data_IF_117845866699
#
_entry.id   IF_117845866699
#
_cell.length_a   1.000
_cell.length_b   1.000
_cell.length_c   1.000
_cell.angle_alpha   90.00
_cell.angle_beta   90.00
_cell.angle_gamma   90.00
#
_symmetry.space_group_name_H-M   'P 1'
#
loop_
_entity.id
_entity.type
_entity.pdbx_description
1 polymer ?
#
# COMPACT_ATOMS: atom_id res chain seq x y z
N UNK A 1 50.35 6.13 -57.93
CA UNK A 1 50.22 7.49 -56.90
C UNK A 1 48.45 7.56 -57.20
N UNK A 2 47.83 7.92 -58.52
CA UNK A 2 46.80 8.11 -58.80
C UNK A 2 45.48 6.63 -58.41
N UNK A 3 45.51 6.09 -58.64
CA UNK A 3 45.25 4.59 -58.58
C UNK A 3 44.74 4.45 -56.75
N UNK A 4 46.24 4.43 -56.40
CA UNK A 4 46.19 4.85 -54.83
C UNK A 4 45.43 5.81 -54.22
N UNK A 5 44.92 6.63 -54.54
CA UNK A 5 44.40 7.54 -54.42
C UNK A 5 42.64 7.59 -54.78
N UNK A 6 42.37 6.78 -55.65
CA UNK A 6 41.38 6.44 -56.06
C UNK A 6 40.64 4.97 -55.35
N UNK A 7 41.45 4.65 -54.75
CA UNK A 7 41.26 3.28 -54.09
C UNK A 7 40.77 3.55 -52.60
N UNK A 8 41.76 4.59 -51.81
CA UNK A 8 41.16 5.30 -51.24
C UNK A 8 39.71 6.03 -50.50
N UNK A 9 39.51 6.83 -51.56
CA UNK A 9 38.13 7.36 -51.94
C UNK A 9 37.05 6.45 -51.64
N UNK A 10 37.50 5.16 -52.93
CA UNK A 10 36.68 3.77 -52.86
C UNK A 10 35.64 3.54 -51.35
N UNK A 11 37.00 2.84 -50.67
CA UNK A 11 37.02 2.51 -49.43
C UNK A 11 36.24 3.79 -48.67
N UNK A 12 36.93 4.48 -48.54
CA UNK A 12 36.50 5.61 -47.68
C UNK A 12 34.68 6.21 -47.74
N UNK A 13 34.12 6.22 -48.96
CA UNK A 13 32.98 5.60 -49.55
C UNK A 13 31.87 4.82 -48.82
N UNK A 14 32.74 3.60 -49.19
CA UNK A 14 32.05 2.34 -48.78
C UNK A 14 32.18 2.28 -47.40
N UNK A 15 32.85 2.82 -46.33
CA UNK A 15 33.40 2.59 -45.08
C UNK A 15 31.92 3.46 -44.60
N UNK A 16 31.74 4.67 -45.43
CA UNK A 16 30.79 6.25 -44.82
C UNK A 16 29.16 5.42 -45.11
N UNK A 17 28.83 4.55 -46.15
CA UNK A 17 27.61 3.91 -46.69
C UNK A 17 26.85 2.87 -45.52
N UNK A 18 28.63 1.83 -45.24
CA UNK A 18 27.97 1.19 -44.60
C UNK A 18 27.83 1.72 -42.71
N UNK A 19 28.58 2.59 -42.21
CA UNK A 19 28.00 3.83 -41.55
C UNK A 19 26.92 4.14 -41.39
N UNK A 20 26.51 4.56 -42.37
CA UNK A 20 25.20 4.91 -42.57
C UNK A 20 24.09 4.32 -42.43
N UNK A 21 24.46 2.84 -43.13
CA UNK A 21 23.45 1.88 -43.07
C UNK A 21 23.21 1.19 -42.16
N UNK A 22 24.15 0.90 -41.05
CA UNK A 22 24.51 0.29 -39.58
C UNK A 22 23.62 1.78 -38.95
N UNK A 23 23.72 3.01 -39.10
CA UNK A 23 23.20 3.99 -38.29
C UNK A 23 21.35 3.93 -39.03
N UNK A 24 21.12 3.68 -40.01
CA UNK A 24 19.40 3.42 -40.29
C UNK A 24 18.98 2.17 -40.01
N UNK A 25 19.59 1.24 -39.75
CA UNK A 25 18.80 0.17 -39.14
C UNK A 25 19.37 0.31 -37.59
N UNK A 26 20.14 0.83 -36.97
CA UNK A 26 19.95 0.88 -35.89
C UNK A 26 18.86 1.94 -35.23
N UNK A 27 18.56 3.02 -35.90
CA UNK A 27 17.17 3.84 -35.97
C UNK A 27 16.17 3.03 -35.98
N UNK A 28 16.12 2.26 -37.26
CA UNK A 28 14.39 1.35 -37.61
C UNK A 28 14.20 0.41 -35.84
N UNK A 29 15.40 -0.01 -35.56
CA UNK A 29 15.33 -0.42 -34.48
C UNK A 29 15.31 -0.40 -32.90
N UNK A 30 15.53 1.07 -33.16
CA UNK A 30 14.85 2.41 -31.68
C UNK A 30 13.85 2.18 -32.26
N UNK A 31 12.86 2.68 -33.01
CA UNK A 31 11.44 2.76 -33.34
C UNK A 31 10.91 1.73 -32.55
N UNK A 32 11.06 0.31 -33.23
CA UNK A 32 10.37 -1.05 -32.78
C UNK A 32 10.54 -1.09 -31.19
N UNK A 33 11.73 -0.70 -30.76
CA UNK A 33 11.60 -0.69 -29.51
C UNK A 33 10.96 0.49 -28.59
N UNK A 34 10.66 1.45 -29.71
CA UNK A 34 9.48 2.36 -28.67
C UNK A 34 8.55 2.21 -29.16
N UNK A 35 7.61 1.39 -29.97
CA UNK A 35 6.94 0.89 -30.33
C UNK A 35 6.21 -0.29 -29.45
N UNK A 36 7.05 -1.03 -29.34
CA UNK A 36 7.37 -2.29 -28.07
C UNK A 36 6.67 -1.68 -26.30
N UNK A 37 7.51 -0.59 -26.16
CA UNK A 37 7.71 0.11 -25.12
C UNK A 37 5.82 0.79 -24.53
N UNK A 38 6.00 1.51 -26.05
CA UNK A 38 4.43 2.06 -25.50
C UNK A 38 2.83 1.02 -25.84
N UNK A 39 3.09 -0.06 -26.72
CA UNK A 39 1.97 -1.20 -26.40
C UNK A 39 2.01 -1.37 -25.07
N UNK A 40 3.14 -2.14 -24.45
CA UNK A 40 2.87 -2.59 -23.19
C UNK A 40 2.51 -1.67 -22.29
N UNK A 41 3.33 -0.21 -22.09
CA UNK A 41 2.58 0.97 -21.23
C UNK A 41 0.92 0.91 -21.81
N UNK A 42 0.58 1.10 -22.59
CA UNK A 42 -1.19 0.64 -22.75
C UNK A 42 -1.70 -0.43 -22.31
N UNK A 43 -1.33 -1.74 -22.92
CA UNK A 43 -1.98 -2.68 -22.00
C UNK A 43 -2.10 -2.74 -20.74
N UNK A 44 -0.73 -2.32 -19.92
CA UNK A 44 -0.32 -2.75 -18.24
C UNK A 44 -1.23 -1.30 -17.38
N UNK A 45 -1.00 -0.06 -18.32
CA UNK A 45 -1.13 1.43 -17.35
C UNK A 45 -2.64 1.34 -16.80
N UNK A 46 -3.49 0.40 -17.52
CA UNK A 46 -4.89 0.49 -16.84
C UNK A 46 -4.85 -0.07 -15.40
N UNK A 47 -4.47 -0.96 -15.36
CA UNK A 47 -4.50 -2.31 -14.20
C UNK A 47 -3.52 -1.46 -13.09
N UNK A 48 -3.01 -0.51 -13.13
CA UNK A 48 -1.73 -0.17 -12.42
C UNK A 48 -2.41 1.30 -11.29
N UNK A 49 -2.20 1.62 -10.03
CA UNK A 49 -3.38 2.39 -9.31
C UNK A 49 -1.98 3.08 -8.31
N UNK A 50 -2.53 4.04 -8.10
CA UNK A 50 -1.75 4.92 -6.66
C UNK A 50 -2.54 4.19 -5.79
N UNK A 51 -1.58 3.99 -4.56
CA UNK A 51 -2.17 3.26 -3.03
C UNK A 51 -1.95 4.52 -2.33
N UNK A 52 -2.87 5.33 -1.50
CA UNK A 52 -2.13 6.38 -0.35
C UNK A 52 -2.96 6.11 0.82
N UNK A 53 -2.10 5.73 1.82
CA UNK A 53 -2.87 6.44 3.32
C UNK A 53 -2.71 7.67 3.50
N UNK A 54 -4.01 7.90 4.12
CA UNK A 54 -4.33 9.66 4.11
C UNK A 54 -5.02 9.09 5.67
N UNK A 55 -4.31 10.10 6.60
CA UNK A 55 -5.03 10.73 7.78
C UNK A 55 -6.33 11.93 7.48
N UNK A 56 -7.11 11.75 8.36
CA UNK A 56 -8.11 12.33 8.78
C UNK A 56 -7.86 13.75 9.51
N UNK A 57 -7.87 14.93 9.09
CA UNK A 57 -7.26 15.73 10.11
C UNK A 57 -8.75 16.82 10.86
N UNK A 58 -9.88 15.77 10.33
CA UNK A 58 -10.92 15.70 11.15
C UNK A 58 -11.57 14.47 11.63
N UNK A 59 -11.75 13.85 13.09
CA UNK A 59 -11.95 12.82 13.31
C UNK A 59 -13.86 12.53 12.79
N UNK A 60 -14.20 11.15 12.67
CA UNK A 60 -15.52 10.73 11.94
C UNK A 60 -16.45 11.49 12.93
N UNK A 61 -16.75 11.42 14.17
CA UNK A 61 -17.58 11.71 15.22
C UNK A 61 -17.98 13.70 15.17
N UNK A 62 -16.73 14.13 14.43
CA UNK A 62 -17.46 16.08 14.01
C UNK A 62 -17.67 15.70 13.28
N UNK A 63 -17.23 14.81 12.12
CA UNK A 63 -18.11 15.45 10.86
C UNK A 63 -19.88 15.00 10.75
N UNK A 64 -20.29 13.63 12.10
CA UNK A 64 -21.54 13.13 12.28
C UNK A 64 -22.40 14.01 13.32
N UNK A 65 -21.43 14.58 14.07
CA UNK A 65 -22.28 15.94 14.87
C UNK A 65 -22.48 17.25 14.01
N UNK A 66 -21.39 17.65 13.46
CA UNK A 66 -21.93 18.77 12.78
C UNK A 66 -22.83 18.46 11.37
N UNK A 67 -23.30 17.31 10.61
CA UNK A 67 -24.37 16.84 10.03
C UNK A 67 -25.62 16.71 10.95
N UNK A 68 -25.53 16.03 12.19
CA UNK A 68 -26.51 15.94 13.10
C UNK A 68 -26.76 17.32 14.04
N UNK A 69 -25.98 17.31 14.49
CA UNK A 69 -26.20 19.35 15.38
C UNK A 69 -27.04 20.03 14.35
N UNK A 70 -26.73 20.05 13.15
CA UNK A 70 -27.38 21.12 12.04
C UNK A 70 -28.19 20.95 12.02
N UNK A 71 -29.08 19.82 12.09
CA UNK A 71 -30.50 19.19 11.84
C UNK A 71 -31.06 19.08 12.97
N UNK A 72 -30.83 18.85 14.31
CA UNK A 72 -31.05 18.72 15.82
C UNK A 72 -31.16 20.16 15.75
N UNK A 73 -30.70 21.28 15.66
CA UNK A 73 -31.05 22.72 16.05
C UNK A 73 -32.26 23.01 14.81
N UNK A 74 -33.54 22.27 15.24
CA UNK A 74 -34.36 23.06 15.47
C UNK A 74 -34.81 23.74 16.08
N UNK A 75 -34.01 25.13 15.92
CA UNK A 75 -34.27 26.45 17.02
C UNK A 75 -35.71 26.21 17.57
N UNK A 76 -36.57 25.72 18.47
CA UNK A 76 -37.93 26.23 18.88
C UNK A 76 -38.05 27.57 19.07
N UNK A 77 -39.14 27.71 18.31
CA UNK A 77 -39.67 29.46 18.28
C UNK A 77 -40.70 29.34 19.49
N UNK A 78 -40.06 30.32 20.56
CA UNK A 78 -41.05 30.06 22.12
C UNK A 78 -41.94 31.39 21.92
N UNK A 79 -42.95 30.81 22.77
CA UNK A 79 -44.30 31.80 22.67
C UNK A 79 -44.30 32.43 24.20
N UNK A 80 -44.87 33.22 24.56
CA UNK A 80 -44.28 34.31 26.12
C UNK A 80 -45.11 32.64 27.01
N UNK A 81 -44.11 32.82 27.87
CA UNK A 81 -44.92 32.12 29.26
C UNK A 81 -44.37 30.53 29.16
N UNK A 82 -43.69 29.99 27.84
CA UNK A 82 -43.32 28.65 28.14
C UNK A 82 -42.55 28.06 28.59
N UNK A 83 -41.24 29.27 28.70
CA UNK A 83 -39.91 28.80 29.55
C UNK A 83 -39.77 28.78 30.74
N UNK A 84 -40.21 27.81 31.56
CA UNK A 84 -39.89 27.94 33.10
C UNK A 84 -38.29 28.17 33.38
N UNK A 85 -38.06 28.61 34.95
CA UNK A 85 -36.69 28.94 35.30
C UNK A 85 -35.74 28.11 35.00
N UNK A 86 -36.78 26.34 35.15
CA UNK A 86 -35.81 25.60 35.46
C UNK A 86 -35.19 24.93 33.85
N UNK A 87 -35.80 25.29 32.86
CA UNK A 87 -35.44 25.11 31.71
C UNK A 87 -34.83 26.30 30.99
N UNK A 88 -34.71 27.42 31.69
CA UNK A 88 -33.47 28.57 31.21
C UNK A 88 -32.45 28.21 31.94
N UNK A 89 -31.98 27.68 32.96
CA UNK A 89 -31.07 27.05 33.26
C UNK A 89 -30.47 25.94 32.62
N UNK A 90 -31.05 24.85 32.18
CA UNK A 90 -30.50 24.20 31.40
C UNK A 90 -30.09 24.41 30.17
N UNK A 91 -30.47 25.42 29.21
CA UNK A 91 -30.04 26.03 28.10
C UNK A 91 -28.70 26.96 28.69
N UNK A 92 -28.88 27.51 29.97
CA UNK A 92 -27.82 28.42 29.90
C UNK A 92 -26.49 26.81 30.04
N UNK A 93 -26.33 26.41 30.74
CA UNK A 93 -25.78 25.14 30.91
C UNK A 93 -25.35 24.59 29.61
N UNK A 94 -26.22 23.86 28.69
CA UNK A 94 -25.90 23.59 27.84
C UNK A 94 -24.92 24.96 26.77
N UNK A 95 -25.70 25.89 26.37
CA UNK A 95 -24.58 27.06 25.34
C UNK A 95 -23.41 26.84 26.61
N UNK A 96 -23.19 27.27 27.49
CA UNK A 96 -22.14 27.42 28.03
C UNK A 96 -20.61 26.30 27.51
N UNK A 97 -21.72 24.88 27.94
CA UNK A 97 -20.82 23.62 27.42
C UNK A 97 -20.50 23.43 26.00
N UNK A 98 -21.87 24.01 25.17
CA UNK A 98 -21.50 24.22 23.79
C UNK A 98 -19.98 25.05 23.09
N UNK A 99 -20.39 26.32 23.82
CA UNK A 99 -19.19 27.45 23.24
C UNK A 99 -17.91 26.83 24.04
N UNK A 100 -17.88 26.29 25.27
CA UNK A 100 -16.83 26.13 25.33
C UNK A 100 -15.96 24.83 25.07
N UNK A 101 -16.74 23.81 24.89
CA UNK A 101 -16.47 23.06 23.39
C UNK A 101 -15.61 23.29 22.02
N UNK A 102 -16.44 24.39 21.24
CA UNK A 102 -16.26 24.97 20.34
C UNK A 102 -14.56 26.27 20.20
N UNK A 103 -14.97 27.13 21.71
CA UNK A 103 -13.29 27.50 21.59
C UNK A 103 -12.07 26.56 22.09
N UNK A 104 -12.26 25.33 22.31
CA UNK A 104 -11.19 24.66 22.73
C UNK A 104 -10.57 23.68 21.41
N UNK A 105 -11.83 23.32 20.76
CA UNK A 105 -11.41 22.43 19.50
C UNK A 105 -10.91 23.54 18.08
N UNK A 106 -11.27 24.85 18.16
CA UNK A 106 -11.19 25.56 17.36
C UNK A 106 -9.66 25.76 17.52
N UNK A 107 -8.89 25.95 18.80
CA UNK A 107 -7.64 26.03 19.18
C UNK A 107 -6.60 25.43 18.89
N UNK A 108 -7.31 23.96 18.62
CA UNK A 108 -6.41 22.85 18.21
C UNK A 108 -6.39 22.85 16.75
N UNK A 109 -7.14 23.21 15.63
CA UNK A 109 -7.95 22.79 14.63
C UNK A 109 -7.01 23.93 13.39
N UNK A 110 -7.29 25.32 13.96
CA UNK A 110 -6.57 26.61 12.76
C UNK A 110 -5.01 26.43 13.41
N UNK A 111 -4.27 26.55 12.63
CA UNK A 111 -2.58 26.72 13.01
C UNK A 111 -2.71 28.68 12.92
N UNK A 112 -3.57 29.08 12.55
CA UNK A 112 -3.62 31.27 12.21
C UNK A 112 -4.57 31.37 13.29
N UNK A 113 -3.54 31.81 14.53
CA UNK A 113 -4.23 32.68 15.58
C UNK A 113 -4.87 33.86 15.28
N UNK A 114 -4.95 34.65 13.82
CA UNK A 114 -5.41 35.66 13.65
C UNK A 114 -7.19 35.85 13.15
N UNK A 115 -7.40 34.26 12.69
CA UNK A 115 -8.28 34.26 12.07
C UNK A 115 -9.31 33.60 13.58
N UNK A 116 -8.65 32.84 14.08
CA UNK A 116 -9.33 32.01 15.60
C UNK A 116 -9.66 33.11 16.69
N UNK A 117 -9.44 33.74 16.52
CA UNK A 117 -9.34 35.28 17.85
C UNK A 117 -10.65 36.10 17.33
N UNK A 118 -10.68 36.65 15.98
CA UNK A 118 -11.47 37.19 15.47
C UNK A 118 -12.97 36.84 15.78
N UNK A 119 -13.26 35.56 15.35
CA UNK A 119 -14.91 34.89 15.37
C UNK A 119 -15.01 33.98 16.64
N UNK A 120 -13.71 33.31 17.66
CA UNK A 120 -14.04 32.91 18.66
C UNK A 120 -14.41 34.03 19.84
N UNK A 121 -14.16 35.56 19.82
CA UNK A 121 -14.49 36.63 20.12
C UNK A 121 -15.93 36.96 19.46
N UNK A 122 -15.95 36.92 18.64
CA UNK A 122 -17.64 37.45 17.93
C UNK A 122 -18.26 36.63 18.84
N UNK A 123 -17.83 35.03 18.47
CA UNK A 123 -19.27 33.94 19.20
C UNK A 123 -19.72 34.20 20.45
N UNK A 124 -18.18 34.69 21.56
CA UNK A 124 -18.54 34.68 22.75
C UNK A 124 -19.08 36.06 23.33
N UNK A 125 -18.72 36.99 22.35
CA UNK A 125 -19.60 38.41 22.47
C UNK A 125 -21.08 38.30 22.12
N UNK A 126 -21.47 37.33 21.23
CA UNK A 126 -22.57 37.33 21.11
C UNK A 126 -23.63 36.33 21.68
N UNK A 127 -22.92 34.97 22.46
CA UNK A 127 -23.35 34.25 23.19
C UNK A 127 -24.05 35.29 24.73
N UNK A 128 -22.80 36.02 25.00
CA UNK A 128 -22.98 36.71 26.43
C UNK A 128 -24.00 37.64 26.26
N UNK A 129 -24.83 38.37 25.37
CA UNK A 129 -25.29 39.07 24.93
C UNK A 129 -26.39 38.48 25.01
N UNK A 130 -26.26 37.24 24.47
CA UNK A 130 -28.16 36.42 24.42
C UNK A 130 -28.10 36.13 26.15
N UNK A 131 -27.12 35.74 26.57
CA UNK A 131 -27.54 35.53 27.56
C UNK A 131 -27.99 36.07 29.05
N UNK A 132 -27.49 37.50 28.73
CA UNK A 132 -27.78 38.47 29.38
C UNK A 132 -29.56 38.62 28.97
N UNK A 133 -29.79 38.94 27.92
CA UNK A 133 -31.52 38.90 27.37
C UNK A 133 -31.96 37.60 27.83
N UNK A 134 -31.76 36.89 27.98
CA UNK A 134 -32.47 35.71 28.27
C UNK A 134 -32.91 35.60 29.59
N UNK A 135 -31.66 36.20 30.69
CA UNK A 135 -32.04 36.32 31.92
C UNK A 135 -33.21 36.95 32.68
N UNK A 136 -32.80 38.39 31.46
CA UNK A 136 -33.66 39.60 32.43
C UNK A 136 -35.11 39.76 31.46
N UNK A 137 -35.53 38.83 30.78
CA UNK A 137 -36.96 39.12 30.09
C UNK A 137 -38.40 38.82 30.37
N UNK A 138 -38.98 39.48 30.62
CA UNK A 138 -40.44 39.14 30.89
C UNK A 138 -41.00 39.90 30.35
N UNK A 139 -41.61 40.38 29.35
CA UNK A 139 -42.19 40.76 28.46
C UNK A 139 -42.59 40.34 26.78
N UNK A 140 -42.97 40.40 26.30
CA UNK A 140 -43.71 39.76 25.01
C UNK A 140 -42.50 40.38 24.00
N UNK A 141 -42.66 41.83 23.89
CA UNK A 141 -41.43 42.57 23.16
C UNK A 141 -39.95 41.68 23.29
N UNK A 142 -39.37 41.12 24.59
CA UNK A 142 -37.73 40.72 24.59
C UNK A 142 -38.04 40.08 24.32
N UNK A 143 -39.41 39.00 24.45
CA UNK A 143 -39.55 37.26 23.72
C UNK A 143 -39.65 37.25 22.23
N UNK A 144 -39.81 38.15 22.05
CA UNK A 144 -39.65 38.79 19.93
C UNK A 144 -38.31 39.15 19.89
N UNK A 145 -37.56 40.23 20.75
CA UNK A 145 -36.22 40.07 20.37
C UNK A 145 -35.48 38.79 20.60
N UNK A 146 -35.40 38.15 21.35
CA UNK A 146 -34.46 36.61 21.56
C UNK A 146 -35.00 36.31 20.43
N UNK A 147 -36.31 35.91 20.10
CA UNK A 147 -36.55 34.82 18.84
C UNK A 147 -35.46 35.00 17.05
N UNK A 148 -35.72 36.15 17.62
CA UNK A 148 -34.96 37.63 16.50
C UNK A 148 -33.40 37.14 16.06
N UNK A 149 -33.18 37.40 17.49
CA UNK A 149 -31.56 37.22 17.97
C UNK A 149 -31.14 35.61 17.61
N UNK A 150 -31.72 34.34 17.64
CA UNK A 150 -31.69 32.97 17.62
C UNK A 150 -31.71 32.66 16.13
N UNK A 151 -32.70 33.36 15.21
CA UNK A 151 -32.51 32.96 13.76
C UNK A 151 -31.62 33.78 13.18
N UNK A 152 -31.01 35.01 13.74
CA UNK A 152 -29.56 35.92 12.98
C UNK A 152 -28.66 34.68 13.52
N UNK A 153 -28.49 33.94 14.66
CA UNK A 153 -27.71 33.05 15.46
C UNK A 153 -27.67 31.79 14.59
N UNK A 154 -28.41 31.25 14.68
CA UNK A 154 -28.49 30.10 13.37
C UNK A 154 -28.18 30.71 12.00
N UNK A 155 -29.05 31.86 11.41
CA UNK A 155 -28.18 32.51 9.94
C UNK A 155 -26.37 32.43 10.03
N UNK A 156 -26.35 32.72 11.59
CA UNK A 156 -24.55 32.75 11.34
C UNK A 156 -23.83 31.64 11.63
N UNK A 157 -24.43 30.82 12.37
CA UNK A 157 -24.07 29.24 12.17
C UNK A 157 -23.90 28.26 11.04
N UNK A 158 -24.90 28.86 9.82
CA UNK A 158 -25.27 28.45 8.99
C UNK A 158 -24.66 28.90 7.74
N UNK A 159 -24.03 30.02 7.89
CA UNK A 159 -22.97 30.62 7.35
C UNK A 159 -22.00 30.36 7.56
N UNK A 160 -21.23 30.29 8.47
CA UNK A 160 -20.18 29.28 9.17
C UNK A 160 -19.98 28.13 8.64
N UNK A 161 -21.18 27.33 8.85
CA UNK A 161 -21.04 25.91 8.29
C UNK A 161 -20.49 26.19 6.62
N UNK A 162 -21.75 26.40 5.78
CA UNK A 162 -21.94 26.89 4.73
C UNK A 162 -19.87 27.38 4.19
N UNK A 163 -19.42 28.43 4.70
CA UNK A 163 -18.17 29.20 4.48
C UNK A 163 -16.91 28.00 4.80
N UNK A 164 -16.96 27.27 6.03
CA UNK A 164 -16.13 26.01 6.41
C UNK A 164 -16.51 24.91 5.66
N UNK A 165 -17.94 24.58 4.89
CA UNK A 165 -17.80 23.75 3.71
C UNK A 165 -17.52 24.44 2.54
N UNK A 166 -17.32 25.79 2.07
CA UNK A 166 -16.74 26.00 0.94
C UNK A 166 -15.20 26.14 0.70
N UNK A 167 -14.52 26.72 2.12
CA UNK A 167 -13.25 25.97 2.18
C UNK A 167 -12.63 24.98 2.46
N UNK A 168 -13.69 24.19 3.07
CA UNK A 168 -13.37 22.60 2.54
C UNK A 168 -13.25 22.30 1.48
N UNK A 169 -13.20 22.74 0.45
CA UNK A 169 -12.87 22.11 -1.25
C UNK A 169 -11.64 22.78 -1.43
N UNK A 170 -10.78 23.96 -0.65
CA UNK A 170 -9.95 24.93 -1.29
C UNK A 170 -8.44 24.56 -0.39
N UNK A 171 -8.61 23.62 0.84
CA UNK A 171 -7.63 23.78 1.72
C UNK A 171 -7.26 22.70 2.70
N UNK A 172 -8.01 21.28 2.46
CA UNK A 172 -7.67 20.55 2.88
C UNK A 172 -6.84 19.96 1.66
N UNK A 173 -5.32 19.76 2.21
CA UNK A 173 -4.87 19.06 1.69
C UNK A 173 -4.40 17.44 2.72
N UNK A 174 -5.23 16.50 2.02
CA UNK A 174 -4.98 15.29 3.17
C UNK A 174 -3.93 15.20 3.36
N UNK A 175 -3.08 15.10 4.78
CA UNK A 175 -1.63 14.40 5.10
C UNK A 175 -1.44 13.51 4.63
N UNK A 176 -0.94 12.86 3.44
CA UNK A 176 -0.37 11.73 2.76
C UNK A 176 0.22 11.20 4.09
N UNK A 177 0.50 9.70 4.73
CA UNK A 177 1.13 9.19 5.53
C UNK A 177 2.03 8.43 4.95
N UNK A 178 1.83 7.57 3.84
CA UNK A 178 2.32 6.47 2.84
C UNK A 178 1.34 6.73 1.68
N UNK A 179 2.55 6.73 0.60
CA UNK A 179 1.67 6.15 -0.34
C UNK A 179 3.17 4.56 -1.06
N UNK A 180 2.07 3.95 -1.60
CA UNK A 180 2.49 2.99 -2.75
C UNK A 180 2.00 3.34 -4.27
N UNK A 181 2.36 2.20 -4.88
CA UNK A 181 1.54 1.53 -6.45
C UNK A 181 0.84 0.58 -5.90
N UNK A 182 -0.25 0.58 -6.73
CA UNK A 182 -1.14 -0.80 -6.22
C UNK A 182 -1.45 -1.44 -8.27
N UNK A 183 -1.92 -3.34 -8.17
CA UNK A 183 -1.72 -3.42 -9.24
C UNK A 183 -3.34 -4.18 -9.14
N UNK A 184 -4.13 -4.22 -10.36
CA UNK A 184 -5.42 -4.71 -10.12
C UNK A 184 -5.55 -6.08 -10.43
N UNK A 185 -5.34 -7.36 -10.26
CA UNK A 185 -5.17 -8.69 -9.78
C UNK A 185 -6.04 -9.58 -10.11
N UNK A 186 -7.50 -9.09 -9.80
CA UNK A 186 -8.57 -9.93 -9.68
C UNK A 186 -9.69 -8.38 -9.49
N UNK A 187 -10.77 -8.46 -10.51
CA UNK A 187 -12.09 -7.01 -10.53
C UNK A 187 -11.98 -7.07 -8.85
N UNK A 188 -12.10 -5.50 -8.81
CA UNK A 188 -11.89 -5.10 -7.58
C UNK A 188 -11.28 -5.36 -6.38
N UNK A 189 -9.78 -5.94 -6.35
CA UNK A 189 -9.10 -6.40 -5.80
C UNK A 189 -7.52 -5.63 -6.08
N UNK A 190 -6.73 -4.74 -5.40
CA UNK A 190 -5.69 -4.50 -5.84
C UNK A 190 -5.00 -4.85 -4.79
N UNK A 191 -3.42 -5.43 -5.13
CA UNK A 191 -2.87 -5.88 -4.62
C UNK A 191 -1.71 -4.92 -4.66
N UNK A 192 -1.21 -4.63 -3.00
CA UNK A 192 0.13 -3.63 -2.72
C UNK A 192 0.92 -4.05 -1.32
N UNK A 193 1.89 -3.41 -1.10
CA UNK A 193 2.67 -3.60 0.43
C UNK A 193 1.94 -3.14 1.71
N UNK A 194 2.44 -3.71 2.68
CA UNK A 194 1.86 -3.70 3.93
C UNK A 194 1.84 -2.58 4.36
N UNK A 195 2.82 -2.01 4.17
CA UNK A 195 3.33 -0.30 4.29
C UNK A 195 1.77 0.45 4.32
N UNK A 196 1.18 0.46 3.33
CA UNK A 196 0.30 1.40 3.11
C UNK A 196 -1.14 1.06 4.02
N UNK A 197 -1.13 -0.87 4.64
CA UNK A 197 -2.27 -1.02 4.70
C UNK A 197 -1.98 -1.07 6.49
N UNK A 198 -1.15 -1.49 6.93
CA UNK A 198 -0.41 -1.48 8.59
C UNK A 198 -0.61 -0.08 9.42
N UNK A 199 -0.43 0.90 8.70
CA UNK A 199 0.19 2.35 9.32
C UNK A 199 -1.44 3.25 9.53
N UNK A 200 -2.49 2.09 9.72
CA UNK A 200 -3.98 2.73 9.67
C UNK A 200 -4.05 2.68 11.87
N UNK A 201 -4.74 4.53 11.60
CA UNK A 201 -4.94 4.32 12.99
C UNK A 201 -6.89 4.82 12.53
N UNK A 202 -7.42 4.83 13.50
CA UNK A 202 -9.09 4.59 13.53
C UNK A 202 -9.73 5.73 12.40
N UNK A 203 -8.98 7.18 12.31
CA UNK A 203 -9.02 7.67 11.87
C UNK A 203 -8.49 7.88 10.23
N UNK A 204 -7.60 6.59 9.90
CA UNK A 204 -7.24 6.57 8.37
C UNK A 204 -7.65 5.86 7.44
N UNK A 205 -7.82 6.26 6.59
CA UNK A 205 -8.54 5.73 5.38
C UNK A 205 -7.69 5.25 3.59
N UNK A 206 -8.12 4.59 2.79
CA UNK A 206 -6.87 4.58 1.90
C UNK A 206 -7.75 4.81 0.76
N UNK A 207 -6.99 6.17 -0.05
CA UNK A 207 -7.63 6.40 -1.22
C UNK A 207 -6.65 5.70 -2.20
N UNK A 208 -7.39 5.15 -3.53
CA UNK A 208 -6.57 4.50 -4.52
C UNK A 208 -7.44 5.68 -5.48
N UNK A 209 -6.15 5.59 -6.87
CA UNK A 209 -6.73 6.62 -8.14
C UNK A 209 -5.58 5.97 -9.30
N UNK A 210 -6.48 5.82 -10.51
CA UNK A 210 -5.63 5.70 -11.93
C UNK A 210 -5.13 6.88 -12.14
N UNK A 211 -4.56 7.47 -12.96
CA UNK A 211 -3.72 8.05 -13.88
C UNK A 211 -4.49 9.17 -14.42
N UNK A 212 -5.54 8.76 -14.63
CA UNK A 212 -7.29 9.39 -15.28
C UNK A 212 -7.89 10.11 -14.34
N UNK A 213 -6.85 10.48 -13.35
CA UNK A 213 -7.64 11.07 -12.41
C UNK A 213 -9.15 10.60 -11.75
N UNK A 214 -9.39 9.48 -11.36
CA UNK A 214 -10.75 8.97 -11.29
C UNK A 214 -10.03 8.84 -10.08
N UNK A 215 -10.42 9.56 -8.67
CA UNK A 215 -10.32 8.94 -7.48
C UNK A 215 -11.35 7.36 -7.46
N UNK A 216 -10.27 6.37 -7.11
CA UNK A 216 -11.48 5.65 -6.12
C UNK A 216 -11.44 5.80 -5.11
N UNK A 217 -13.24 4.98 -4.61
CA UNK A 217 -13.32 5.47 -3.54
C UNK A 217 -12.44 5.08 -2.17
N UNK A 218 -12.87 5.11 -0.93
CA UNK A 218 -12.19 4.49 0.38
C UNK A 218 -12.37 2.74 -0.03
N UNK A 219 -11.06 2.36 0.52
CA UNK A 219 -10.16 0.90 0.47
C UNK A 219 -10.65 0.39 1.15
N UNK A 220 -10.84 -1.16 1.71
CA UNK A 220 -10.87 -1.59 2.61
C UNK A 220 -10.07 -2.69 2.67
N UNK A 221 -9.21 -2.61 3.69
CA UNK A 221 -8.25 -3.67 3.96
C UNK A 221 -8.80 -4.89 3.79
N UNK A 222 -8.81 -6.02 3.36
CA UNK A 222 -8.99 -7.24 3.27
C UNK A 222 -8.48 -8.49 4.10
N UNK A 223 -6.58 -8.15 3.80
CA UNK A 223 -5.72 -9.07 4.69
C UNK A 223 -4.41 -8.34 4.58
N UNK A 224 -3.34 -8.46 5.17
CA UNK A 224 -2.02 -8.03 5.13
C UNK A 224 -1.19 -9.51 5.02
N UNK A 225 0.04 -9.44 4.54
CA UNK A 225 0.75 -10.87 4.93
C UNK A 225 2.34 -10.17 5.15
N UNK A 226 2.69 -10.34 6.46
CA UNK A 226 3.88 -10.11 7.00
C UNK A 226 4.94 -10.63 6.21
N UNK A 227 4.99 -11.79 5.59
CA UNK A 227 5.94 -12.88 4.95
C UNK A 227 6.32 -12.52 3.74
N UNK A 228 5.43 -11.80 3.07
CA UNK A 228 6.00 -11.35 1.49
C UNK A 228 5.50 -9.61 0.90
N UNK A 229 5.57 -9.07 2.59
CA UNK A 229 5.40 -7.77 2.77
C UNK A 229 3.81 -7.46 1.73
N UNK A 230 3.03 -8.12 1.44
CA UNK A 230 2.21 -8.15 0.53
C UNK A 230 0.71 -7.84 1.62
N UNK A 231 -0.39 -6.56 0.73
CA UNK A 231 -2.10 -6.43 1.23
C UNK A 231 -2.45 -6.45 0.01
N UNK A 232 -3.54 -6.85 0.33
CA UNK A 232 -5.21 -6.86 -0.36
C UNK A 232 -6.25 -5.84 0.42
N UNK A 233 -6.03 -5.24 -1.05
CA UNK A 233 -7.25 -4.00 -0.46
C UNK A 233 -8.97 -4.54 -1.17
N UNK A 234 -9.97 -4.49 -0.71
CA UNK A 234 -11.03 -4.30 -1.81
C UNK A 234 -11.65 -2.88 -2.19
N UNK A 235 -11.94 -2.93 -2.91
CA UNK A 235 -12.26 -1.01 -4.05
C UNK A 235 -13.88 -1.60 -4.04
N UNK A 236 -14.36 -0.05 -2.54
CA UNK A 236 -15.79 0.10 -2.45
C UNK A 236 -16.54 -0.54 -3.66
N UNK A 237 -17.88 -1.22 -3.46
CA UNK A 237 -18.27 -2.08 -4.68
C UNK A 237 -19.69 -1.07 -5.07
N UNK A 238 -19.60 -0.27 -5.39
CA UNK A 238 -20.51 1.12 -6.28
C UNK A 238 -19.58 1.17 -7.83
N UNK A 239 -18.25 0.96 -7.71
CA UNK A 239 -17.18 1.52 -8.62
C UNK A 239 -16.83 0.25 -9.49
N UNK A 240 -17.70 -0.91 -9.85
CA UNK A 240 -16.94 -1.89 -10.87
C UNK A 240 -17.34 -1.58 -12.32
N UNK A 241 -15.52 -1.32 -12.36
CA UNK A 241 -15.74 -1.62 -14.09
C UNK A 241 -14.47 -0.29 -14.60
N UNK A 242 -13.71 0.40 -13.26
CA UNK A 242 -13.19 0.69 -13.59
C UNK A 242 -11.25 0.71 -14.29
N UNK A 243 -10.81 0.00 -13.66
CA UNK A 243 -9.57 -0.59 -14.02
C UNK A 243 -9.53 -1.78 -14.22
N UNK A 244 -8.69 -2.64 -14.84
CA UNK A 244 -9.27 -4.32 -16.19
C UNK A 244 -8.08 -4.96 -15.23
N UNK A 245 -8.29 -6.01 -14.51
CA UNK A 245 -7.10 -6.95 -14.41
C UNK A 245 -6.08 -7.29 -15.00
N UNK A 246 -4.59 -7.35 -14.62
CA UNK A 246 -3.57 -6.99 -15.19
C UNK A 246 -3.71 -8.70 -16.11
N UNK A 247 -3.02 -9.15 -17.19
CA UNK A 247 -2.65 -10.67 -17.62
C UNK A 247 -1.80 -11.06 -16.42
N UNK A 248 -2.00 -12.29 -15.73
CA UNK A 248 -1.06 -13.35 -14.82
C UNK A 248 -1.29 -14.82 -15.81
N UNK A 249 -0.08 -15.39 -15.27
CA UNK A 249 0.44 -16.55 -15.55
C UNK A 249 1.46 -17.04 -14.29
N UNK A 250 0.48 -18.07 -13.60
CA UNK A 250 0.97 -19.01 -12.68
C UNK A 250 2.35 -19.90 -12.80
N UNK A 251 2.38 -19.88 -14.25
CA UNK A 251 3.34 -20.76 -14.94
C UNK A 251 4.55 -19.63 -15.38
N UNK A 252 4.56 -18.66 -15.02
CA UNK A 252 5.61 -17.65 -15.55
C UNK A 252 6.46 -17.41 -14.65
N UNK A 253 7.58 -17.99 -15.16
CA UNK A 253 9.33 -18.00 -14.79
C UNK A 253 10.34 -17.45 -15.17
N UNK A 254 10.85 -16.04 -14.61
CA UNK A 254 11.66 -15.17 -15.33
C UNK A 254 12.87 -15.72 -15.05
N UNK A 255 13.79 -15.73 -15.96
CA UNK A 255 15.50 -15.95 -15.92
C UNK A 255 16.21 -15.00 -15.90
N UNK A 256 17.55 -14.84 -14.83
CA UNK A 256 18.67 -14.39 -14.79
C UNK A 256 18.95 -13.27 -16.07
N UNK A 257 18.51 -12.42 -16.39
CA UNK A 257 19.47 -11.51 -17.59
C UNK A 257 17.76 -11.29 -18.41
N UNK A 258 16.59 -11.82 -18.57
CA UNK A 258 15.36 -11.00 -18.87
C UNK A 258 14.98 -9.55 -18.73
N UNK A 259 14.64 -9.16 -19.77
CA UNK A 259 14.07 -8.17 -19.90
C UNK A 259 12.60 -7.60 -19.26
N UNK A 260 12.58 -6.70 -18.53
CA UNK A 260 11.11 -6.32 -17.65
C UNK A 260 10.56 -5.43 -17.60
N UNK A 261 10.01 -4.72 -17.68
CA UNK A 261 9.32 -3.53 -17.57
C UNK A 261 8.88 -3.28 -16.04
N UNK A 262 8.79 -2.03 -15.51
CA UNK A 262 8.51 -1.87 -14.32
C UNK A 262 7.34 -0.66 -14.48
N UNK A 263 6.44 -0.56 -13.90
CA UNK A 263 5.38 0.40 -13.39
C UNK A 263 5.27 0.70 -12.13
N UNK A 264 4.82 1.89 -11.64
CA UNK A 264 5.06 3.08 -10.35
C UNK A 264 4.93 4.34 -10.45
N UNK A 265 4.35 4.69 -9.32
CA UNK A 265 3.70 5.88 -9.11
C UNK A 265 4.68 6.69 -8.13
N UNK A 266 5.58 7.42 -8.85
CA UNK A 266 6.73 8.51 -7.91
C UNK A 266 6.20 9.44 -7.18
N UNK A 267 6.44 9.44 -6.22
CA UNK A 267 5.59 10.68 -5.22
C UNK A 267 4.89 12.51 -6.05
N UNK A 268 4.02 12.49 -6.14
CA UNK A 268 3.33 13.58 -6.63
C UNK A 268 3.81 13.76 -8.33
N UNK A 269 3.62 12.69 -9.11
CA UNK A 269 4.11 12.27 -10.62
C UNK A 269 2.94 10.91 -10.61
N UNK A 270 2.67 11.39 -12.02
CA UNK A 270 1.61 10.32 -12.68
C UNK A 270 2.39 8.97 -12.97
N UNK A 271 1.75 7.97 -13.42
CA UNK A 271 2.20 7.11 -13.96
C UNK A 271 3.60 7.04 -14.61
N UNK A 272 4.62 6.75 -13.90
CA UNK A 272 5.97 5.80 -14.55
C UNK A 272 6.44 4.79 -14.93
N UNK A 273 7.27 4.17 -16.00
CA UNK A 273 7.29 3.16 -16.77
C UNK A 273 8.57 3.37 -16.90
N UNK A 274 9.21 2.41 -16.57
CA UNK A 274 11.25 1.99 -16.70
C UNK A 274 11.40 0.02 -17.33
N UNK A 275 12.05 0.37 -17.74
CA UNK A 275 12.85 -0.68 -18.25
C UNK A 275 14.09 -1.29 -17.71
N UNK A 276 14.16 -2.27 -16.94
CA UNK A 276 14.90 -3.12 -16.42
C UNK A 276 15.38 -4.48 -16.79
N UNK A 277 16.01 -4.98 -15.56
CA UNK A 277 16.27 -6.76 -15.83
C UNK A 277 16.28 -7.26 -14.52
N UNK A 278 15.92 -8.57 -14.77
CA UNK A 278 15.83 -9.58 -13.49
C UNK A 278 17.42 -9.68 -13.01
N UNK A 279 17.95 -9.35 -11.88
CA UNK A 279 19.58 -9.86 -11.82
C UNK A 279 20.16 -10.66 -11.00
N UNK A 280 18.93 -11.28 -10.33
CA UNK A 280 18.87 -12.51 -9.83
C UNK A 280 17.81 -13.49 -9.32
N UNK A 281 17.57 -14.33 -9.19
CA UNK A 281 16.41 -15.26 -8.91
C UNK A 281 16.36 -16.04 -7.40
N UNK A 282 15.04 -15.32 -6.36
CA UNK A 282 15.07 -16.46 -5.77
C UNK A 282 15.87 -16.27 -4.60
N UNK A 283 16.29 -14.62 -4.29
CA UNK A 283 17.03 -14.35 -3.03
C UNK A 283 16.12 -14.34 -1.59
N UNK A 284 16.47 -15.27 -0.54
CA UNK A 284 16.19 -15.23 0.72
C UNK A 284 16.91 -13.61 1.21
N UNK A 285 15.84 -12.58 1.84
CA UNK A 285 15.99 -11.89 2.54
C UNK A 285 15.90 -12.26 4.19
N UNK A 286 17.02 -11.62 4.98
CA UNK A 286 16.55 -11.44 6.30
C UNK A 286 15.36 -11.01 6.44
N UNK A 287 14.44 -11.44 7.98
CA UNK A 287 13.77 -11.33 7.94
C UNK A 287 11.95 -11.59 7.32
N UNK A 288 12.34 -12.42 5.94
CA UNK A 288 10.88 -13.10 5.49
C UNK A 288 11.53 -14.57 5.42
N UNK A 289 11.06 -15.29 6.61
CA UNK A 289 10.99 -16.46 6.55
C UNK A 289 10.77 -17.35 5.56
N UNK A 290 9.78 -17.13 5.26
CA UNK A 290 9.12 -18.07 3.99
C UNK A 290 9.73 -17.62 2.41
N UNK A 291 9.48 -15.85 2.08
CA UNK A 291 9.56 -15.84 0.73
C UNK A 291 10.84 -15.69 -0.09
N UNK A 292 10.85 -16.10 -1.06
CA UNK A 292 12.52 -15.54 -2.03
C UNK A 292 11.89 -14.68 -3.03
N UNK A 293 12.74 -14.28 -3.54
CA UNK A 293 12.49 -12.24 -4.27
C UNK A 293 13.33 -13.05 -5.52
N UNK A 294 12.79 -12.01 -6.73
CA UNK A 294 13.66 -11.77 -7.86
C UNK A 294 14.03 -10.62 -7.63
N UNK A 295 15.63 -10.48 -7.50
CA UNK A 295 16.42 -9.15 -7.64
C UNK A 295 16.25 -8.24 -9.12
N UNK A 296 16.28 -7.14 -9.08
CA UNK A 296 15.99 -6.15 -10.20
C UNK A 296 17.10 -4.99 -10.19
N UNK A 297 17.20 -4.07 -11.03
CA UNK A 297 17.83 -2.77 -11.18
C UNK A 297 16.92 -1.79 -11.33
N UNK A 298 15.66 -1.88 -10.87
CA UNK A 298 14.45 -1.14 -10.48
C UNK A 298 15.30 0.19 -9.35
N UNK A 299 14.50 1.14 -9.30
CA UNK A 299 15.05 2.58 -8.53
C UNK A 299 14.20 2.43 -7.43
N UNK A 300 15.08 2.54 -6.30
CA UNK A 300 14.54 3.14 -4.55
C UNK A 300 14.15 3.98 -4.63
N UNK A 301 12.52 4.08 -4.84
CA UNK A 301 12.50 5.66 -3.96
C UNK A 301 10.96 5.48 -3.73
N UNK A 302 10.18 6.43 -3.04
CA UNK A 302 9.09 5.89 -2.32
C UNK A 302 7.89 5.98 -3.48
N UNK A 303 6.85 5.14 -3.44
CA UNK A 303 6.19 5.12 -4.04
C UNK A 303 6.19 3.69 -5.51
N UNK A 304 7.63 3.57 -5.63
CA UNK A 304 8.05 2.31 -6.05
C UNK A 304 7.31 1.05 -5.53
N UNK A 305 6.93 0.86 -4.51
CA UNK A 305 6.71 -0.41 -4.00
C UNK A 305 5.26 -0.62 -4.30
N UNK A 306 5.14 -1.96 -4.41
CA UNK A 306 3.37 -2.56 -4.59
C UNK A 306 3.27 -2.59 -6.33
N UNK A 307 4.39 -2.07 -7.13
CA UNK A 307 4.10 -1.73 -8.59
C UNK A 307 4.54 -3.44 -9.61
N UNK A 308 4.18 -3.16 -10.18
CA UNK A 308 3.80 -4.11 -11.34
C UNK A 308 5.44 -4.29 -11.91
N UNK A 309 5.80 -5.55 -12.10
CA UNK A 309 6.76 -5.87 -13.17
C UNK A 309 6.33 -7.06 -13.94
N UNK A 310 6.49 -6.63 -15.12
CA UNK A 310 5.96 -7.51 -16.74
C UNK A 310 6.91 -7.89 -17.48
N UNK A 311 6.74 -8.95 -18.37
CA UNK A 311 7.41 -9.18 -19.37
C UNK A 311 7.54 -8.31 -20.46
N UNK A 312 7.92 -9.03 -21.59
CA UNK A 312 7.45 -8.42 -23.14
C UNK A 312 6.51 -8.42 -23.52
N UNK A 313 5.61 -9.47 -23.05
CA UNK A 313 4.24 -9.47 -23.45
C UNK A 313 3.01 -8.71 -22.53
N UNK A 314 4.23 -7.91 -21.72
CA UNK A 314 2.80 -7.48 -20.50
C UNK A 314 1.88 -7.94 -19.76
N UNK A 315 2.55 -9.55 -19.43
CA UNK A 315 2.37 -10.13 -18.22
C UNK A 315 2.62 -10.62 -16.90
N UNK A 316 2.18 -10.05 -15.72
CA UNK A 316 2.97 -9.85 -14.52
C UNK A 316 3.77 -10.97 -14.23
N UNK A 317 4.65 -10.61 -14.27
CA UNK A 317 6.07 -11.48 -13.72
C UNK A 317 6.16 -11.17 -12.27
N UNK A 318 5.88 -9.95 -11.56
CA UNK A 318 5.92 -10.12 -9.87
C UNK A 318 5.41 -8.95 -9.29
N UNK A 319 5.80 -8.74 -8.13
CA UNK A 319 5.41 -7.09 -7.61
C UNK A 319 6.76 -6.83 -6.69
N UNK A 320 6.80 -5.43 -7.19
CA UNK A 320 7.62 -5.35 -6.23
C UNK A 320 7.64 -4.76 -4.51
N UNK A 321 8.28 -5.36 -4.03
CA UNK A 321 7.74 -5.62 -2.51
C UNK A 321 8.64 -4.26 -1.40
N UNK A 322 10.04 -4.94 -1.87
CA UNK A 322 10.74 -4.46 -0.69
C UNK A 322 12.06 -4.14 -1.37
N UNK A 323 13.12 -3.07 -0.83
CA UNK A 323 14.51 -2.70 -1.24
C UNK A 323 15.17 -2.82 0.18
N UNK A 324 16.59 -3.60 -0.58
CA UNK A 324 17.55 -3.72 0.91
C UNK A 324 18.95 -3.41 0.71
N UNK A 325 19.60 -2.27 1.21
CA UNK A 325 20.76 -1.41 1.41
C UNK A 325 21.14 -2.27 2.58
N UNK A 326 22.91 -1.82 2.73
CA UNK A 326 23.60 -2.04 3.88
C UNK A 326 24.36 -0.58 3.78
N UNK A 327 24.27 0.43 5.01
CA UNK A 327 25.13 1.61 4.62
C UNK A 327 24.87 2.31 3.28
N UNK A 328 26.22 2.85 3.30
CA UNK A 328 26.31 3.77 2.09
C UNK A 328 26.21 3.23 0.35
N UNK A 329 26.09 1.26 0.20
CA UNK A 329 25.91 0.96 -0.52
C UNK A 329 24.58 0.89 -1.39
N UNK A 330 24.80 0.89 -3.13
CA UNK A 330 23.40 0.93 -3.81
C UNK A 330 22.33 -0.22 -2.91
N UNK A 331 21.18 0.18 -2.54
CA UNK A 331 20.12 -0.57 -2.56
C UNK A 331 19.45 -1.25 -3.33
N UNK A 332 19.07 -2.89 -3.14
CA UNK A 332 18.73 -3.68 -4.25
C UNK A 332 17.20 -3.84 -3.97
N UNK A 333 16.11 -3.71 -5.41
CA UNK A 333 15.05 -3.97 -5.04
C UNK A 333 14.53 -4.91 -5.63
N UNK A 334 13.78 -5.87 -4.92
CA UNK A 334 13.51 -7.16 -4.96
C UNK A 334 12.13 -7.60 -5.18
N UNK A 335 11.72 -8.42 -6.04
CA UNK A 335 10.29 -8.98 -6.33
C UNK A 335 9.81 -10.22 -5.72
N UNK A 336 8.76 -9.83 -5.41
CA UNK A 336 7.61 -11.28 -5.15
C UNK A 336 7.48 -11.80 -6.31
N UNK A 337 7.47 -13.09 -6.83
CA UNK A 337 7.56 -13.69 -7.98
C UNK A 337 5.88 -14.09 -8.03
N UNK A 338 5.46 -13.85 -9.19
CA UNK A 338 3.43 -13.87 -9.51
C UNK A 338 2.82 -15.27 -8.83
N UNK A 339 3.83 -16.16 -8.84
CA UNK A 339 3.27 -17.71 -8.19
C UNK A 339 3.02 -17.68 -6.82
N UNK A 340 3.82 -16.77 -5.76
CA UNK A 340 3.72 -16.20 -4.99
C UNK A 340 3.04 -15.24 -4.68
N UNK A 341 2.77 -14.58 -5.17
CA UNK A 341 1.55 -13.16 -5.01
C UNK A 341 0.25 -13.79 -5.31
N UNK A 342 -0.18 -14.82 -6.41
CA UNK A 342 -1.18 -15.72 -6.56
C UNK A 342 -1.59 -16.56 -5.84
N UNK A 343 -0.71 -17.43 -4.76
CA UNK A 343 -0.99 -17.76 -3.56
C UNK A 343 -1.57 -17.15 -2.51
N UNK A 344 -0.68 -16.27 -2.34
CA UNK A 344 -0.96 -15.10 -1.35
C UNK A 344 -2.69 -14.63 -1.42
N UNK A 345 -2.47 -14.09 -2.53
CA UNK A 345 -4.26 -12.98 -2.79
C UNK A 345 -5.27 -14.21 -2.82
N UNK A 346 -4.96 -14.93 -3.36
CA UNK A 346 -6.24 -16.08 -2.72
C UNK A 346 -6.82 -16.09 -1.57
N UNK A 347 -5.55 -16.74 -0.70
CA UNK A 347 -5.95 -17.16 0.72
C UNK A 347 -6.75 -15.91 1.54
N UNK A 348 -5.86 -14.52 1.20
CA UNK A 348 -6.12 -12.84 1.86
C UNK A 348 -7.71 -12.94 1.54
N UNK A 349 -8.45 -13.27 -0.11
CA UNK A 349 -9.30 -12.79 -0.17
C UNK A 349 -10.70 -14.43 0.23
N UNK A 350 -9.97 -15.33 0.73
CA UNK A 350 -10.68 -16.65 0.98
C UNK A 350 -11.12 -16.45 2.45
N UNK A 351 -9.83 -15.66 3.10
CA UNK A 351 -9.88 -16.43 4.81
C UNK A 351 -9.53 -14.52 5.16
N UNK A 352 -9.27 -14.20 4.59
CA UNK A 352 -8.75 -12.46 5.17
C UNK A 352 -6.95 -12.69 5.83
N UNK A 353 -6.56 -14.01 6.05
CA UNK A 353 -5.01 -14.15 5.79
C UNK A 353 -4.48 -15.16 5.37
N UNK A 354 -3.20 -15.14 5.08
CA UNK A 354 -2.11 -16.03 4.31
C UNK A 354 -1.89 -17.04 5.85
N UNK A 355 -2.05 -19.06 5.53
CA UNK A 355 -1.79 -19.46 6.59
C UNK A 355 -0.66 -20.49 5.67
N UNK A 356 0.46 -20.67 6.78
CA UNK A 356 1.44 -21.49 5.96
C UNK A 356 2.07 -22.35 7.28
N UNK A 357 2.37 -24.01 6.36
CA UNK A 357 3.17 -24.58 7.34
C UNK A 357 4.95 -24.38 7.47
N UNK A 358 4.94 -24.22 8.65
CA UNK A 358 6.49 -23.81 9.29
C UNK A 358 7.45 -24.79 9.95
N UNK A 359 8.31 -25.40 8.93
CA UNK A 359 9.65 -26.11 10.00
C UNK A 359 10.37 -25.47 11.27
N UNK A 360 10.43 -24.45 10.91
CA UNK A 360 10.85 -23.62 12.18
C UNK A 360 12.01 -23.41 12.26
N UNK A 361 13.35 -24.03 10.88
CA UNK A 361 14.23 -23.37 10.73
C UNK A 361 15.30 -22.77 9.94
N UNK A 362 16.50 -22.35 10.03
CA UNK A 362 17.09 -21.69 8.98
C UNK A 362 17.91 -22.42 8.40
N UNK A 363 18.03 -21.80 7.05
CA UNK A 363 18.82 -22.57 6.31
C UNK A 363 19.96 -21.68 5.35
N UNK A 364 20.64 -22.31 5.34
CA UNK A 364 22.05 -22.16 4.28
C UNK A 364 22.36 -23.00 2.93
N UNK A 365 22.69 -22.34 2.04
CA UNK A 365 22.84 -23.25 1.19
C UNK A 365 24.46 -23.63 1.60
N UNK A 366 24.71 -25.14 1.47
CA UNK A 366 26.06 -25.73 1.49
C UNK A 366 27.02 -26.35 0.09
N UNK A 367 27.70 -25.88 -0.03
CA UNK A 367 29.03 -26.07 -1.14
C UNK A 367 29.58 -27.46 -0.81
N UNK A 368 29.24 -28.82 -0.95
CA UNK A 368 30.21 -30.08 -0.60
C UNK A 368 30.92 -29.89 -1.72
N UNK A 369 32.40 -30.02 -0.95
CA UNK A 369 33.59 -30.23 -1.58
C UNK A 369 33.95 -31.14 -2.25
N UNK A 370 33.57 -31.75 -2.43
CA UNK A 370 33.48 -33.42 -2.84
C UNK A 370 32.10 -33.83 -3.77
N UNK A 371 32.03 -32.94 -4.91
CA UNK A 371 31.21 -33.40 -6.09
C UNK A 371 29.91 -31.60 -6.03
N UNK A 372 30.04 -31.75 -7.50
CA UNK A 372 29.70 -29.62 -7.49
C UNK A 372 27.81 -29.83 -7.39
N UNK A 373 27.42 -30.73 -6.23
CA UNK A 373 25.91 -30.15 -5.62
C UNK A 373 26.18 -29.17 -4.62
N UNK A 374 25.25 -28.44 -4.70
CA UNK A 374 24.69 -27.77 -3.32
C UNK A 374 23.89 -28.44 -2.63
N UNK A 375 23.74 -28.32 -1.33
CA UNK A 375 22.64 -29.06 -0.20
C UNK A 375 22.05 -27.76 0.50
N UNK A 376 21.10 -27.90 1.16
CA UNK A 376 20.70 -27.23 2.60
C UNK A 376 21.06 -27.77 3.60
N UNK A 377 21.99 -26.68 4.63
CA UNK A 377 22.21 -27.15 5.65
C UNK A 377 21.14 -25.74 6.50
N UNK A 378 20.66 -26.96 7.54
CA UNK A 378 20.33 -26.28 8.87
C UNK A 378 21.34 -25.66 9.95
N UNK A 379 20.98 -24.14 9.60
CA UNK A 379 21.93 -22.96 10.75
C UNK A 379 21.69 -22.52 11.62
N UNK A 380 20.18 -23.00 12.02
CA UNK A 380 19.80 -22.62 13.48
C UNK A 380 18.13 -23.51 13.24
N UNK A 381 17.70 -23.35 14.63
CA UNK A 381 16.23 -24.33 14.87
C UNK A 381 15.77 -23.58 16.07
N UNK A 382 14.47 -22.88 15.69
CA UNK A 382 13.55 -22.50 16.64
C UNK A 382 13.15 -22.87 17.86
N UNK A 383 13.17 -22.25 18.68
CA UNK A 383 12.22 -22.59 20.11
C UNK A 383 11.25 -22.90 19.80
N UNK A 384 10.36 -24.18 20.67
CA UNK A 384 9.46 -24.44 20.08
C UNK A 384 8.65 -24.75 18.91
N UNK A 385 9.80 -25.02 18.19
CA UNK A 385 9.22 -25.26 16.70
C UNK A 385 8.80 -26.70 16.21
N UNK A 386 8.18 -26.90 15.14
CA UNK A 386 8.41 -28.16 14.63
C UNK A 386 9.45 -28.92 14.62
N UNK A 387 10.41 -28.37 14.19
CA UNK A 387 12.02 -28.58 14.11
C UNK A 387 12.61 -29.29 15.19
N UNK A 388 12.42 -28.63 16.17
CA UNK A 388 12.96 -28.99 17.61
C UNK A 388 12.38 -29.77 18.34
N UNK A 389 10.86 -30.19 17.95
CA UNK A 389 10.34 -31.13 18.75
C UNK A 389 10.34 -32.35 18.26
N UNK A 390 10.87 -32.25 16.65
CA UNK A 390 11.40 -33.50 15.63
C UNK A 390 12.29 -34.04 16.00
N UNK A 391 13.53 -33.57 16.74
CA UNK A 391 15.31 -33.40 17.19
C UNK A 391 15.70 -33.23 15.56
N UNK A 392 15.48 -31.89 14.94
CA UNK A 392 16.40 -31.58 14.06
C UNK A 392 17.14 -30.52 14.51
N UNK A 393 18.48 -30.08 14.39
CA UNK A 393 19.61 -29.80 15.41
C UNK A 393 20.35 -29.03 13.70
N UNK A 394 21.18 -28.35 14.48
CA UNK A 394 22.11 -26.85 13.50
C UNK A 394 22.92 -28.20 12.74
N UNK A 395 23.68 -27.82 11.86
CA UNK A 395 24.53 -28.92 11.21
C UNK A 395 23.66 -29.62 10.42
N UNK A 396 22.42 -30.33 10.69
CA UNK A 396 21.69 -30.91 9.74
C UNK A 396 21.84 -30.56 8.22
N UNK A 397 21.87 -31.75 7.31
CA UNK A 397 21.79 -31.51 5.92
C UNK A 397 20.67 -31.70 5.08
N UNK A 398 20.01 -31.43 4.89
CA UNK A 398 18.55 -31.74 3.93
C UNK A 398 18.66 -32.78 2.78
N UNK A 399 18.42 -33.00 2.73
CA UNK A 399 18.51 -34.24 1.46
C UNK A 399 17.13 -34.34 0.62
N UNK A 400 15.95 -35.04 1.43
CA UNK A 400 14.39 -35.00 0.47
C UNK A 400 13.53 -34.48 1.70
N UNK A 401 12.60 -33.99 1.15
CA UNK A 401 11.28 -33.77 1.58
C UNK A 401 10.07 -34.60 1.04
N UNK A 402 9.45 -35.22 1.67
CA UNK A 402 8.64 -36.37 1.27
C UNK A 402 8.88 -37.30 0.36
N UNK A 403 9.96 -37.61 0.38
CA UNK A 403 10.66 -38.77 -0.95
C UNK A 403 10.75 -38.14 -1.98
N UNK A 404 10.97 -36.66 -1.80
CA UNK A 404 11.55 -35.87 -3.33
C UNK A 404 12.79 -35.29 -3.01
N UNK A 405 14.25 -35.54 -3.85
CA UNK A 405 15.50 -34.87 -3.05
C UNK A 405 15.21 -33.48 -3.33
N UNK A 406 16.42 -32.54 -2.56
CA UNK A 406 16.10 -31.37 -2.78
C UNK A 406 17.56 -30.50 -2.82
N UNK A 407 18.18 -29.97 -4.11
CA UNK A 407 19.44 -29.83 -4.68
C UNK A 407 19.89 -28.49 -4.61
N UNK A 408 18.88 -27.80 -3.86
CA UNK A 408 19.13 -26.56 -3.33
C UNK A 408 17.80 -25.33 -2.50
N UNK A 409 18.03 -25.11 -1.81
CA UNK A 409 17.50 -24.08 -0.69
C UNK A 409 15.68 -23.73 -1.23
N UNK A 410 16.08 -23.45 -2.51
CA UNK A 410 14.73 -22.65 -3.15
C UNK A 410 13.97 -24.29 -3.27
N UNK A 411 14.50 -25.25 -4.03
CA UNK A 411 13.46 -25.94 -3.61
C UNK A 411 13.01 -26.78 -2.31
N UNK A 412 13.31 -26.57 -1.28
CA UNK A 412 13.56 -26.94 -0.27
C UNK A 412 11.59 -26.05 0.42
N UNK A 413 12.18 -25.01 0.07
CA UNK A 413 11.16 -23.64 0.48
C UNK A 413 10.05 -23.76 -0.42
N UNK A 414 10.45 -23.96 -1.69
CA UNK A 414 9.04 -24.20 -2.99
C UNK A 414 7.78 -25.03 -2.48
N UNK A 415 8.41 -26.39 -1.80
CA UNK A 415 7.91 -27.39 -1.28
C UNK A 415 7.26 -27.05 0.09
N UNK A 416 7.65 -26.69 0.72
CA UNK A 416 7.15 -25.85 1.97
C UNK A 416 6.32 -25.11 2.20
N UNK A 417 6.32 -24.12 0.75
CA UNK A 417 5.05 -23.13 0.63
C UNK A 417 3.59 -23.75 -0.15
N UNK A 418 4.28 -25.09 -0.59
CA UNK A 418 3.07 -25.63 -0.97
C UNK A 418 2.27 -26.72 -0.08
N UNK A 419 3.22 -27.11 1.14
CA UNK A 419 2.54 -27.59 2.21
C UNK A 419 1.29 -26.83 3.21
N UNK A 420 0.28 -27.31 3.73
CA UNK A 420 -0.52 -27.00 4.60
C UNK A 420 -0.09 -26.80 5.79
N UNK A 421 -0.16 -25.87 6.72
CA UNK A 421 -0.33 -26.00 8.12
C UNK A 421 -0.79 -27.18 8.22
N UNK A 422 -0.25 -28.22 9.87
CA UNK A 422 -0.60 -29.34 10.05
C UNK A 422 -0.69 -30.84 9.29
N UNK A 423 0.21 -30.41 8.05
CA UNK A 423 0.34 -31.39 7.23
C UNK A 423 1.70 -31.92 8.10
N UNK A 424 1.53 -33.27 7.90
CA UNK A 424 2.41 -34.25 8.22
C UNK A 424 3.75 -34.25 7.10
N UNK A 425 5.41 -33.95 7.59
CA UNK A 425 6.56 -33.62 6.35
C UNK A 425 7.12 -34.77 7.04
N UNK A 426 7.96 -35.61 6.06
CA UNK A 426 9.00 -36.40 6.14
C UNK A 426 10.05 -35.82 5.42
N UNK A 427 11.51 -35.84 6.08
CA UNK A 427 12.63 -35.32 6.10
C UNK A 427 13.61 -35.85 6.24
N UNK A 428 14.04 -36.08 5.03
CA UNK A 428 15.59 -37.50 5.21
C UNK A 428 16.71 -36.18 5.56
N UNK A 429 17.70 -36.39 6.07
CA UNK A 429 19.09 -35.38 6.25
C UNK A 429 20.05 -36.10 6.74
N UNK A 430 21.28 -35.68 6.08
CA UNK A 430 22.25 -36.24 6.77
C UNK A 430 22.79 -35.45 8.51
N UNK A 431 23.34 -35.97 9.19
CA UNK A 431 23.95 -35.72 10.67
C UNK A 431 25.02 -36.31 10.75
N UNK A 432 26.22 -35.60 10.63
CA UNK A 432 27.65 -36.21 10.88
C UNK A 432 27.95 -37.34 9.99
N UNK A 433 27.33 -37.54 8.26
CA UNK A 433 27.49 -38.18 7.57
C UNK A 433 26.61 -39.63 8.08
N UNK A 434 25.60 -39.66 8.90
CA UNK A 434 24.58 -40.74 8.81
C UNK A 434 23.17 -40.25 8.47
N UNK A 435 22.29 -40.85 8.13
CA UNK A 435 21.00 -40.65 7.35
C UNK A 435 20.17 -41.02 8.62
N UNK A 436 19.50 -39.59 8.42
CA UNK A 436 18.55 -39.38 9.60
C UNK A 436 16.98 -39.38 8.77
N UNK A 437 15.85 -39.86 9.56
CA UNK A 437 14.43 -39.73 8.99
C UNK A 437 13.72 -38.74 9.85
N UNK A 438 12.99 -37.67 9.79
CA UNK A 438 12.74 -36.94 10.57
C UNK A 438 10.73 -37.32 10.20
N UNK A 439 9.92 -36.96 11.04
CA UNK A 439 8.66 -36.76 10.94
C UNK A 439 7.63 -36.10 11.65
N UNK A 440 7.24 -34.65 10.98
CA UNK A 440 7.43 -33.99 11.83
C UNK A 440 5.82 -33.21 11.54
N UNK A 441 5.14 -32.57 12.33
CA UNK A 441 3.47 -31.58 12.00
C UNK A 441 3.89 -30.45 11.42
N UNK A 442 3.78 -29.82 10.35
CA UNK A 442 3.94 -28.33 10.34
C UNK A 442 3.25 -27.48 11.21
N UNK A 443 3.59 -26.62 11.63
CA UNK A 443 2.66 -25.95 12.61
C UNK A 443 2.27 -24.84 11.50
N UNK A 444 1.24 -24.12 11.73
CA UNK A 444 0.40 -22.81 11.54
C UNK A 444 1.05 -21.82 12.17
N UNK A 445 1.34 -20.73 12.06
CA UNK A 445 2.22 -19.31 12.34
C UNK A 445 1.36 -18.31 11.75
N UNK A 446 0.16 -17.96 12.45
CA UNK A 446 0.05 -16.80 12.34
C UNK A 446 1.07 -15.87 12.30
N UNK A 447 1.03 -14.83 11.31
CA UNK A 447 2.60 -14.02 11.65
C UNK A 447 1.62 -13.12 12.84
N UNK A 448 2.57 -12.95 13.57
CA UNK A 448 2.15 -12.35 14.90
C UNK A 448 1.91 -10.61 14.34
N UNK A 449 0.67 -10.74 14.77
CA UNK A 449 0.27 -8.91 14.47
C UNK A 449 0.52 -7.90 14.77
#
# INVERSE_FOLDING_TARGET
MSQLIRAYFVCGFLSSLAISAIAESGVEYLKQLQEVKRDIYQKVSPSVVRVQLVHRSVPAFLLSRLESGVSECEFKRWQPGEISDEEAVKWQEWGKSFMDFTEEKFRETLQSETDTVMWGKTLQDTYSQWLEMATNSKSDREIGDLNRFTELLSGHVQALSSELLKSRAATFKPLVRDQSTGVVIRDGYVVTTQSVAKLRGPDDWIRIWSDKEVAYSTGEVVGVDPDTNLAVIRLATQDTGFAPSIETDPQTQPMVGDYVFFFYHPFNQGLAMQSGEITSLYNQLPFFHCAAFHSTNFPTSPGTLGGPIVDLDGRLVGINTIFMGQGNMSEITYALPIGSVLACVEQIIDKGFVERGRLGVFLSEYQCPIGHHTRVSVTQVLPGSPAEQAGIQKGDVIDSINGKSVHCRMELISRLYQSDPDQDVKLSVEREGEAKEFHLKLASYLAQQ
#
